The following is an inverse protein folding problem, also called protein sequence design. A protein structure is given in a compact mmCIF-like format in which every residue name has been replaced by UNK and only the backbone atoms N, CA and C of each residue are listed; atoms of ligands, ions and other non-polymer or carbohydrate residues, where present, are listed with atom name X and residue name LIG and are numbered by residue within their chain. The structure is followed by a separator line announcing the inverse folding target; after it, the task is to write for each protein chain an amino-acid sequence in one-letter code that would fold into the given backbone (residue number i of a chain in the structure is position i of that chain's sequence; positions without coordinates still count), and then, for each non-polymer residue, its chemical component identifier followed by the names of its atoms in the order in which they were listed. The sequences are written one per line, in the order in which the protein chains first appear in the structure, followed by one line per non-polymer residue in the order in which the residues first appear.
data_IF_052796626398
#
_entry.id   IF_052796626398
#
_cell.length_a   1.000
_cell.length_b   1.000
_cell.length_c   1.000
_cell.angle_alpha   90.00
_cell.angle_beta   90.00
_cell.angle_gamma   90.00
#
_symmetry.space_group_name_H-M   'P 1'
#
loop_
_entity.id
_entity.type
_entity.pdbx_description
1 polymer ?
#
# COMPACT_ATOMS: atom_id res chain seq x y z
N UNK A 1 -74.67 45.71 25.59
CA UNK A 1 -73.65 45.63 24.47
C UNK A 1 -72.69 44.45 24.71
N UNK A 2 -73.22 44.08 23.69
CA UNK A 2 -72.25 42.28 23.12
C UNK A 2 -71.07 43.06 22.35
N UNK A 3 -70.10 42.93 22.97
CA UNK A 3 -68.57 43.29 21.94
C UNK A 3 -68.13 42.58 21.28
N UNK A 4 -68.24 42.33 20.28
CA UNK A 4 -67.73 41.73 18.67
C UNK A 4 -66.61 41.02 18.67
N UNK A 5 -66.28 39.71 19.45
CA UNK A 5 -64.90 39.31 19.64
C UNK A 5 -64.84 38.03 18.31
N UNK A 6 -65.03 38.12 17.74
CA UNK A 6 -64.98 37.33 15.90
C UNK A 6 -63.74 37.11 15.21
N UNK A 7 -63.47 38.88 15.18
CA UNK A 7 -62.94 38.86 14.20
C UNK A 7 -60.77 38.14 15.11
N UNK A 8 -60.92 38.74 16.12
CA UNK A 8 -59.57 38.63 16.61
C UNK A 8 -59.34 37.25 16.89
N UNK A 9 -59.96 35.89 17.19
CA UNK A 9 -60.02 34.73 17.16
C UNK A 9 -59.42 34.25 15.36
N UNK A 10 -60.29 34.61 14.42
CA UNK A 10 -59.77 34.53 13.09
C UNK A 10 -58.39 34.96 12.83
N UNK A 11 -57.63 36.32 13.18
CA UNK A 11 -56.61 36.48 12.98
C UNK A 11 -55.73 35.81 13.84
N UNK A 12 -55.94 35.28 15.21
CA UNK A 12 -55.33 34.51 15.86
C UNK A 12 -54.57 33.24 15.13
N UNK A 13 -55.65 32.72 14.84
CA UNK A 13 -55.74 31.49 14.07
C UNK A 13 -54.81 31.47 13.18
N UNK A 14 -54.98 32.46 11.99
CA UNK A 14 -54.18 32.70 10.80
C UNK A 14 -52.88 32.89 10.95
N UNK A 15 -52.44 33.36 12.03
CA UNK A 15 -50.91 34.17 12.44
C UNK A 15 -50.82 32.54 13.06
N UNK A 16 -51.36 31.37 13.76
CA UNK A 16 -50.73 30.47 14.65
C UNK A 16 -50.65 29.22 12.84
N UNK A 17 -51.54 28.88 11.98
CA UNK A 17 -51.40 28.39 10.95
C UNK A 17 -50.33 28.64 9.78
N UNK A 18 -50.04 30.06 9.84
CA UNK A 18 -48.77 30.61 8.94
C UNK A 18 -47.49 29.84 9.76
N UNK A 19 -47.53 30.11 10.87
CA UNK A 19 -46.06 29.86 12.32
C UNK A 19 -46.00 28.54 11.86
N UNK A 20 -47.07 27.56 11.76
CA UNK A 20 -47.22 26.27 11.74
C UNK A 20 -46.00 25.59 10.38
N UNK A 21 -47.01 26.38 9.08
CA UNK A 21 -46.45 25.98 8.51
C UNK A 21 -45.18 26.27 7.79
N UNK A 22 -44.41 27.52 8.26
CA UNK A 22 -42.82 27.85 8.35
C UNK A 22 -42.24 27.53 8.75
N UNK A 23 -42.60 26.72 10.61
CA UNK A 23 -41.71 25.73 11.06
C UNK A 23 -41.62 24.22 10.10
N UNK A 24 -42.64 23.87 9.84
CA UNK A 24 -42.85 22.28 8.77
C UNK A 24 -41.91 22.69 8.47
N UNK A 25 -41.96 23.74 7.08
CA UNK A 25 -40.99 24.24 5.99
C UNK A 25 -39.17 24.08 6.41
N UNK A 26 -38.96 24.83 7.45
CA UNK A 26 -37.85 24.83 8.43
C UNK A 26 -37.05 23.58 8.68
N UNK A 27 -38.35 22.62 9.11
CA UNK A 27 -38.25 21.11 9.21
C UNK A 27 -37.53 20.36 8.46
N UNK A 28 -38.51 20.48 7.38
CA UNK A 28 -38.29 19.76 6.17
C UNK A 28 -36.53 20.44 5.18
N UNK A 29 -36.26 21.83 5.25
CA UNK A 29 -35.23 22.08 5.22
C UNK A 29 -34.02 21.05 5.97
N UNK A 30 -34.42 21.35 7.26
CA UNK A 30 -32.96 21.29 8.47
C UNK A 30 -33.18 19.73 7.76
N UNK A 31 -34.11 18.80 7.45
CA UNK A 31 -34.20 17.31 7.50
C UNK A 31 -33.74 16.95 6.20
N UNK A 32 -33.46 17.55 5.32
CA UNK A 32 -32.71 17.48 3.75
C UNK A 32 -31.35 17.61 3.70
N UNK A 33 -30.49 17.50 5.07
CA UNK A 33 -29.21 17.54 5.08
C UNK A 33 -29.37 15.83 5.18
N UNK A 34 -29.15 15.59 3.47
CA UNK A 34 -28.95 14.38 3.18
C UNK A 34 -27.73 13.32 4.13
N UNK A 35 -28.03 12.44 4.78
CA UNK A 35 -27.48 11.54 5.25
C UNK A 35 -26.16 10.94 3.93
N UNK A 36 -25.14 11.92 3.13
CA UNK A 36 -24.85 11.43 1.91
C UNK A 36 -23.96 10.07 2.41
N UNK A 37 -24.82 9.39 1.21
CA UNK A 37 -24.59 7.68 1.58
C UNK A 37 -22.59 7.85 1.54
N UNK A 38 -22.37 6.83 2.39
CA UNK A 38 -21.13 6.92 2.59
C UNK A 38 -20.40 6.53 1.30
N UNK A 39 -19.68 7.02 0.86
CA UNK A 39 -18.99 6.84 -0.68
C UNK A 39 -18.00 5.20 -0.19
N UNK A 40 -18.39 3.71 -1.12
CA UNK A 40 -17.82 3.19 -1.07
C UNK A 40 -16.47 2.98 -2.12
N UNK A 41 -15.11 2.69 -1.24
CA UNK A 41 -13.76 3.09 -1.61
C UNK A 41 -13.39 0.92 -1.81
N UNK A 42 -13.16 0.75 -3.02
CA UNK A 42 -12.00 -0.76 -3.02
C UNK A 42 -10.74 -0.55 -2.63
N UNK A 43 -10.53 -0.90 -1.92
CA UNK A 43 -8.68 -0.89 -2.01
C UNK A 43 -8.11 -2.66 -2.11
N UNK A 44 -7.45 -2.31 -3.09
CA UNK A 44 -6.62 -3.75 -3.42
C UNK A 44 -5.31 -3.85 -3.18
N UNK A 45 -4.69 -4.91 -3.18
CA UNK A 45 -3.30 -4.78 -2.51
C UNK A 45 -2.64 -6.00 -3.79
N UNK A 46 -1.37 -6.23 -3.67
CA UNK A 46 -0.32 -7.61 -4.56
C UNK A 46 -0.93 -8.02 -3.18
N UNK A 47 -0.15 -9.64 -4.20
CA UNK A 47 -0.10 -10.69 -3.01
C UNK A 47 1.12 -11.11 -1.95
N UNK A 48 1.84 -10.02 -1.46
CA UNK A 48 2.38 -10.12 -0.46
C UNK A 48 1.95 -9.21 1.12
N UNK A 49 3.30 -9.67 2.02
CA UNK A 49 2.40 -9.35 3.18
C UNK A 49 2.74 -7.60 3.46
N UNK A 50 3.55 -7.01 3.25
CA UNK A 50 3.52 -5.28 3.49
C UNK A 50 2.70 -5.06 2.57
N UNK A 51 2.08 -5.43 1.21
CA UNK A 51 1.02 -4.98 0.42
C UNK A 51 -0.36 -5.34 1.09
N UNK A 52 -0.07 -6.23 1.86
CA UNK A 52 -1.56 -6.11 2.81
C UNK A 52 -2.05 -5.61 3.76
N UNK A 53 -0.65 -4.81 4.40
CA UNK A 53 -0.49 -4.65 5.64
C UNK A 53 -1.15 -3.30 5.17
N UNK A 54 0.09 -2.42 4.27
CA UNK A 54 -0.58 -0.71 4.00
C UNK A 54 -1.75 -0.59 3.30
N UNK A 55 -2.62 -1.94 2.64
CA UNK A 55 -3.99 -1.76 1.91
C UNK A 55 -5.12 -1.45 3.19
N UNK A 56 -4.62 -2.96 4.50
CA UNK A 56 -5.11 -2.48 6.19
C UNK A 56 -5.42 -1.05 6.64
N UNK A 57 -4.30 -0.77 6.41
CA UNK A 57 -4.03 0.54 7.33
C UNK A 57 -4.55 1.68 6.24
N UNK A 58 -4.58 2.03 5.21
CA UNK A 58 -5.41 2.87 4.24
C UNK A 58 -6.56 2.65 4.32
N UNK A 59 -7.12 0.92 4.28
CA UNK A 59 -8.87 0.68 4.88
C UNK A 59 -9.19 1.42 5.57
N UNK A 60 -8.43 1.21 7.03
CA UNK A 60 -8.92 2.14 8.14
C UNK A 60 -9.08 2.96 8.78
N UNK A 61 -8.43 3.65 7.87
CA UNK A 61 -7.88 4.91 8.03
C UNK A 61 -9.09 5.95 6.81
N UNK A 62 -9.77 5.35 5.78
CA UNK A 62 -10.64 5.48 5.34
C UNK A 62 -12.10 4.97 5.96
N UNK A 63 -12.01 4.09 6.87
CA UNK A 63 -13.60 3.76 7.36
C UNK A 63 -13.55 5.10 8.84
N UNK A 64 -11.87 5.30 9.48
CA UNK A 64 -12.44 6.09 10.35
C UNK A 64 -12.39 7.66 10.00
N UNK A 65 -12.51 7.75 8.60
CA UNK A 65 -13.14 9.04 8.46
C UNK A 65 -14.89 8.87 7.50
N UNK A 66 -15.25 8.03 7.54
CA UNK A 66 -16.32 7.58 7.44
C UNK A 66 -16.72 7.23 6.07
N UNK A 67 -15.88 6.67 5.16
CA UNK A 67 -15.88 5.73 4.16
C UNK A 67 -16.86 4.19 4.43
N UNK A 68 -17.21 4.07 3.36
CA UNK A 68 -17.04 2.23 3.26
C UNK A 68 -15.81 1.63 2.60
N UNK A 69 -15.56 0.59 3.10
CA UNK A 69 -14.46 0.40 2.38
C UNK A 69 -14.31 -1.50 2.17
N UNK A 70 -14.32 -1.06 0.77
CA UNK A 70 -14.66 -2.72 -0.10
C UNK A 70 -13.42 -3.06 0.08
N UNK A 71 -12.29 -4.29 0.44
CA UNK A 71 -11.10 -4.79 0.44
C UNK A 71 -11.02 -6.08 -0.62
N UNK A 72 -10.27 -5.74 -1.48
CA UNK A 72 -10.31 -6.49 -2.86
C UNK A 72 -8.27 -6.75 -2.70
N UNK A 73 -7.94 -7.94 -1.45
CA UNK A 73 -6.58 -8.10 -0.82
C UNK A 73 -5.89 -9.33 -2.02
N UNK A 74 -4.87 -9.23 -2.46
CA UNK A 74 -4.21 -10.36 -3.01
C UNK A 74 -4.68 -10.45 -4.51
N UNK A 75 -5.00 -9.89 -5.33
CA UNK A 75 -4.73 -9.37 -6.68
C UNK A 75 -4.13 -10.52 -7.24
N UNK A 76 -3.17 -10.39 -7.25
CA UNK A 76 -1.78 -10.73 -7.98
C UNK A 76 -0.55 -10.13 -8.07
N UNK A 77 0.40 -10.21 -9.01
CA UNK A 77 1.78 -9.20 -8.71
C UNK A 77 1.44 -7.79 -9.67
N UNK A 78 2.50 -7.03 -9.36
CA UNK A 78 2.31 -5.21 -10.12
C UNK A 78 0.68 -5.66 -10.94
N UNK A 79 1.38 -5.77 -12.43
CA UNK A 79 0.46 -5.88 -13.71
C UNK A 79 -1.08 -5.97 -13.45
N UNK A 80 -1.19 -6.90 -12.66
CA UNK A 80 -2.83 -7.40 -12.28
C UNK A 80 -3.30 -6.06 -11.70
N UNK A 81 -2.74 -6.09 -10.54
CA UNK A 81 -3.08 -4.89 -9.67
C UNK A 81 -3.47 -3.43 -10.32
N UNK A 82 -2.19 -2.87 -11.07
CA UNK A 82 -2.27 -1.73 -12.29
C UNK A 82 -3.44 -1.36 -12.91
N UNK A 83 -3.60 -3.03 -13.87
CA UNK A 83 -4.59 -2.96 -14.69
C UNK A 83 -6.02 -3.05 -13.91
N UNK A 84 -6.40 -3.89 -12.67
CA UNK A 84 -7.54 -3.53 -11.97
C UNK A 84 -7.72 -2.01 -11.49
N UNK A 85 -6.84 -1.22 -11.03
CA UNK A 85 -6.92 0.41 -10.75
C UNK A 85 -7.00 0.91 -12.45
N UNK A 86 -6.47 0.75 -13.44
CA UNK A 86 -6.98 0.98 -14.43
C UNK A 86 -8.27 1.07 -14.87
N UNK A 87 -8.72 -0.16 -14.72
CA UNK A 87 -10.29 -0.56 -15.14
C UNK A 87 -11.41 0.01 -14.46
N UNK A 88 -10.74 0.61 -13.44
CA UNK A 88 -11.87 0.91 -11.81
C UNK A 88 -12.35 -0.58 -11.12
N UNK A 89 -11.57 -1.42 -11.24
CA UNK A 89 -12.21 -2.39 -10.25
C UNK A 89 -11.71 -2.45 -9.44
N UNK A 90 -10.74 -1.53 -8.77
CA UNK A 90 -10.19 -0.89 -7.32
C UNK A 90 -9.95 0.75 -7.85
N UNK A 91 -10.42 1.47 -6.67
CA UNK A 91 -9.98 2.88 -6.46
C UNK A 91 -8.79 3.07 -5.95
N UNK A 92 -7.68 1.96 -5.06
CA UNK A 92 -6.56 2.51 -4.61
C UNK A 92 -5.80 1.42 -4.33
N UNK A 93 -4.34 1.22 -4.21
CA UNK A 93 -3.72 0.43 -3.55
C UNK A 93 -2.28 0.41 -3.29
N UNK A 94 -1.23 0.35 -2.24
CA UNK A 94 -0.50 0.32 -2.33
C UNK A 94 0.93 0.07 -3.15
N UNK A 95 1.16 0.67 -3.72
CA UNK A 95 2.43 0.85 -4.94
C UNK A 95 3.83 1.29 -4.71
N UNK A 96 4.99 1.38 -5.21
CA UNK A 96 6.36 1.83 -5.15
C UNK A 96 6.78 2.58 -5.98
N UNK A 97 7.65 3.72 -5.94
CA UNK A 97 8.23 4.35 -6.55
C UNK A 97 9.29 3.78 -8.69
N UNK A 98 10.03 2.92 -7.39
CA UNK A 98 10.69 2.24 -8.62
C UNK A 98 10.32 1.10 -9.18
N UNK A 99 9.03 0.15 -8.56
CA UNK A 99 7.88 0.03 -9.39
C UNK A 99 6.84 0.02 -10.34
N UNK A 100 6.98 1.27 -10.45
CA UNK A 100 6.25 2.29 -11.26
C UNK A 100 7.17 2.68 -12.74
N UNK A 101 8.27 2.95 -12.55
CA UNK A 101 8.83 3.95 -13.09
C UNK A 101 9.94 2.63 -13.80
N UNK A 102 10.11 1.37 -13.23
CA UNK A 102 11.06 0.13 -14.23
C UNK A 102 9.79 -0.76 -14.48
N UNK A 103 8.70 -0.85 -13.81
CA UNK A 103 7.98 -2.41 -14.64
C UNK A 103 6.78 -1.89 -15.24
N UNK A 104 6.18 -0.75 -14.62
CA UNK A 104 5.23 -0.61 -15.64
C UNK A 104 5.03 0.56 -16.81
N UNK A 105 6.13 1.69 -16.37
CA UNK A 105 6.04 3.19 -17.21
C UNK A 105 7.24 3.00 -18.08
N UNK A 106 8.22 2.10 -17.86
CA UNK A 106 9.48 1.75 -18.48
C UNK A 106 9.99 3.34 -18.24
N UNK A 107 10.58 3.86 -17.52
CA UNK A 107 11.50 5.38 -17.08
C UNK A 107 12.95 5.35 -16.83
N UNK A 108 13.65 5.89 -17.40
CA UNK A 108 15.18 5.65 -16.96
C UNK A 108 15.39 6.57 -15.63
N UNK A 109 16.37 5.54 -15.26
CA UNK A 109 17.14 6.55 -13.96
C UNK A 109 15.97 6.19 -12.68
N UNK A 110 16.09 6.85 -11.65
CA UNK A 110 15.39 6.92 -10.70
C UNK A 110 14.29 8.46 -10.76
N UNK A 111 13.31 8.71 -11.36
CA UNK A 111 11.82 9.46 -11.65
C UNK A 111 11.56 10.11 -10.06
N UNK A 112 11.65 11.03 -10.16
CA UNK A 112 11.12 11.47 -8.72
C UNK A 112 9.28 11.26 -9.09
N UNK A 113 8.64 11.54 -8.34
CA UNK A 113 6.85 11.42 -8.12
C UNK A 113 6.31 12.19 -8.96
N UNK A 114 6.86 13.50 -9.29
CA UNK A 114 6.65 14.64 -9.92
C UNK A 114 6.44 14.24 -11.39
N UNK A 115 7.74 13.24 -11.88
CA UNK A 115 7.57 13.02 -13.06
C UNK A 115 7.40 11.94 -13.33
N UNK A 116 6.97 10.88 -12.44
CA UNK A 116 5.86 9.83 -12.54
C UNK A 116 4.60 10.20 -12.75
N UNK A 117 4.27 11.18 -12.08
CA UNK A 117 2.87 11.64 -12.33
C UNK A 117 2.32 12.39 -13.30
N UNK A 118 3.49 12.64 -14.30
CA UNK A 118 3.52 13.26 -15.58
C UNK A 118 3.17 12.23 -16.35
N UNK A 119 3.66 11.17 -16.11
CA UNK A 119 3.01 10.08 -17.24
C UNK A 119 1.77 9.17 -16.77
N UNK A 120 2.04 9.22 -15.62
CA UNK A 120 0.33 8.29 -14.73
C UNK A 120 -1.04 9.93 -15.05
N UNK A 121 -0.82 10.54 -15.28
CA UNK A 121 -1.53 11.60 -15.53
C UNK A 121 -2.59 10.93 -17.04
N UNK A 122 -1.24 10.90 -18.09
CA UNK A 122 -2.34 10.20 -19.45
C UNK A 122 -3.45 8.91 -18.94
N UNK A 123 -2.58 8.30 -18.03
CA UNK A 123 -3.39 7.60 -17.93
C UNK A 123 -5.02 6.95 -16.83
N UNK A 124 -4.92 8.64 -16.38
CA UNK A 124 -6.27 8.49 -15.67
C UNK A 124 -5.59 8.58 -14.28
N UNK A 125 -4.25 8.40 -13.63
CA UNK A 125 -3.93 7.81 -12.32
C UNK A 125 -3.15 8.71 -11.88
N UNK A 126 -2.99 8.81 -10.28
CA UNK A 126 -2.21 9.32 -9.48
C UNK A 126 -1.15 8.79 -9.03
N UNK A 127 -0.05 8.71 -8.27
CA UNK A 127 1.07 8.35 -6.81
C UNK A 127 0.40 10.06 -6.08
N UNK A 128 0.00 9.58 -5.01
CA UNK A 128 0.06 10.02 -3.89
C UNK A 128 1.74 10.28 -3.27
N UNK A 129 1.31 11.23 -2.10
CA UNK A 129 2.79 11.30 -1.26
C UNK A 129 3.02 10.03 -0.63
N UNK A 130 4.81 9.93 -0.76
CA UNK A 130 5.27 8.35 -0.25
C UNK A 130 5.16 8.46 1.04
N UNK A 131 5.21 7.15 2.19
CA UNK A 131 4.78 6.97 3.43
C UNK A 131 6.04 6.93 3.93
N UNK A 132 7.36 7.11 3.27
CA UNK A 132 7.97 7.68 4.18
C UNK A 132 9.13 6.63 4.28
N UNK A 133 9.17 5.40 4.63
CA UNK A 133 10.10 4.48 3.45
C UNK A 133 10.66 3.89 2.48
N UNK A 134 11.65 3.63 2.23
CA UNK A 134 12.35 2.44 0.53
C UNK A 134 12.50 1.21 1.05
N UNK A 135 11.77 0.38 0.46
CA UNK A 135 11.24 -1.50 0.32
C UNK A 135 11.92 -1.76 -0.64
N UNK A 136 13.39 -1.98 -0.78
CA UNK A 136 14.03 -1.98 -1.91
C UNK A 136 14.60 -3.86 -2.24
N UNK A 137 14.07 -4.37 -3.63
CA UNK A 137 14.72 -5.48 -3.75
C UNK A 137 15.82 -5.78 -2.48
N UNK A 138 16.31 -7.48 -2.09
CA UNK A 138 17.73 -7.47 -1.45
C UNK A 138 17.40 -9.14 -1.94
N UNK A 139 18.71 -9.32 -2.10
CA UNK A 139 19.15 -11.11 -2.41
C UNK A 139 19.95 -11.49 -0.81
N UNK A 140 19.54 -12.20 -0.52
CA UNK A 140 19.38 -12.99 0.81
C UNK A 140 20.31 -14.19 0.54
N UNK A 141 20.67 -14.79 2.18
CA UNK A 141 21.47 -16.31 1.93
C UNK A 141 20.86 -16.52 3.59
N UNK A 142 21.25 -17.68 4.36
CA UNK A 142 21.05 -17.73 5.35
C UNK A 142 22.42 -17.37 6.14
N UNK A 143 22.00 -16.74 7.12
CA UNK A 143 23.30 -16.06 8.05
C UNK A 143 24.58 -16.92 8.68
N UNK A 144 24.03 -18.03 8.17
CA UNK A 144 25.50 -19.58 9.20
C UNK A 144 26.04 -19.42 7.84
N UNK A 145 25.43 -19.55 6.46
CA UNK A 145 26.43 -19.92 5.89
C UNK A 145 26.80 -18.66 4.79
N UNK A 146 26.33 -17.76 4.98
CA UNK A 146 27.62 -16.55 4.80
C UNK A 146 28.48 -15.90 5.46
N UNK A 147 28.61 -16.59 7.15
CA UNK A 147 29.20 -16.96 7.80
C UNK A 147 30.76 -17.72 7.27
N UNK A 148 29.97 -19.04 6.95
CA UNK A 148 31.01 -19.75 6.33
C UNK A 148 31.52 -19.92 5.22
N UNK A 149 30.85 -19.23 4.12
CA UNK A 149 31.46 -19.04 3.17
C UNK A 149 32.15 -17.71 2.62
N UNK A 150 32.16 -16.55 3.84
CA UNK A 150 32.50 -15.51 3.65
C UNK A 150 31.78 -14.38 3.35
N UNK A 151 30.20 -14.37 2.49
CA UNK A 151 29.60 -13.84 1.72
C UNK A 151 29.09 -12.36 2.60
N UNK A 152 29.41 -11.42 1.92
CA UNK A 152 28.79 -10.01 2.44
C UNK A 152 28.22 -9.10 1.59
N UNK A 153 28.50 -9.53 -0.02
CA UNK A 153 27.87 -8.26 -0.53
C UNK A 153 27.59 -9.37 -1.73
N UNK A 154 26.39 -9.11 -2.73
CA UNK A 154 26.08 -9.78 -4.00
C UNK A 154 27.10 -10.26 -5.17
N UNK A 155 28.29 -9.52 -5.11
CA UNK A 155 29.64 -10.05 -5.81
C UNK A 155 30.17 -11.40 -5.48
N UNK A 156 30.08 -11.77 -4.24
CA UNK A 156 31.29 -12.46 -3.72
C UNK A 156 30.03 -13.88 -4.04
N UNK A 157 28.78 -14.07 -4.44
CA UNK A 157 28.08 -15.07 -4.98
C UNK A 157 28.72 -15.77 -6.48
N UNK A 158 29.38 -14.99 -7.12
CA UNK A 158 30.32 -15.46 -8.31
C UNK A 158 30.59 -16.95 -7.82
N UNK A 159 31.98 -16.41 -6.82
CA UNK A 159 32.92 -17.35 -6.62
C UNK A 159 32.13 -19.03 -5.70
N UNK A 160 31.14 -19.30 -5.72
CA UNK A 160 30.58 -20.36 -4.94
C UNK A 160 29.38 -20.60 -5.62
N UNK A 161 29.34 -22.14 -5.95
CA UNK A 161 28.39 -23.07 -6.71
C UNK A 161 26.67 -23.13 -5.61
N UNK A 162 26.19 -21.84 -5.36
CA UNK A 162 24.59 -21.95 -4.80
C UNK A 162 23.52 -21.75 -5.37
N UNK A 163 23.07 -22.89 -4.76
CA UNK A 163 21.69 -23.56 -5.43
C UNK A 163 20.51 -21.88 -5.35
N UNK A 164 20.09 -21.36 -6.33
CA UNK A 164 19.74 -19.99 -6.66
C UNK A 164 18.09 -20.21 -7.10
N UNK A 165 16.73 -19.66 -6.25
CA UNK A 165 16.19 -19.91 -6.65
C UNK A 165 15.49 -18.58 -6.23
N UNK A 166 14.76 -17.54 -7.31
CA UNK A 166 13.69 -16.11 -7.03
C UNK A 166 12.44 -16.22 -7.55
N UNK A 167 12.00 -15.48 -7.03
CA UNK A 167 10.34 -15.10 -7.61
C UNK A 167 10.38 -15.21 -8.59
N UNK A 168 9.02 -15.21 -8.87
CA UNK A 168 9.06 -15.26 -10.62
C UNK A 168 9.07 -13.49 -11.27
N UNK A 169 8.43 -13.38 -10.49
CA UNK A 169 8.52 -11.16 -10.61
C UNK A 169 9.86 -10.99 -10.73
N UNK A 170 11.01 -11.29 -9.84
CA UNK A 170 12.23 -10.74 -10.06
C UNK A 170 13.06 -11.85 -11.32
N UNK A 171 12.31 -12.58 -11.76
CA UNK A 171 13.02 -13.44 -12.66
C UNK A 171 12.77 -12.77 -13.61
N UNK A 172 11.66 -11.94 -14.22
CA UNK A 172 11.04 -11.58 -15.40
C UNK A 172 11.19 -10.08 -15.53
N UNK A 173 11.79 -9.33 -14.24
CA UNK A 173 11.90 -7.51 -14.44
C UNK A 173 13.23 -7.56 -14.93
N UNK A 174 13.24 -6.38 -15.48
CA UNK A 174 14.84 -5.54 -16.15
C UNK A 174 15.41 -5.23 -14.40
N UNK A 175 14.77 -4.51 -13.70
CA UNK A 175 15.38 -4.11 -12.63
C UNK A 175 15.29 -5.32 -11.81
N UNK A 176 14.82 -6.72 -12.41
CA UNK A 176 15.24 -7.99 -11.20
C UNK A 176 16.76 -8.43 -11.75
N UNK A 177 16.22 -9.96 -11.83
CA UNK A 177 17.92 -11.07 -11.57
C UNK A 177 18.15 -10.46 -13.02
N UNK A 178 17.45 -10.79 -14.10
CA UNK A 178 18.40 -10.27 -15.55
C UNK A 178 19.39 -9.15 -15.12
N UNK A 179 18.96 -7.79 -15.09
CA UNK A 179 19.97 -6.68 -14.86
C UNK A 179 21.10 -6.72 -13.97
N UNK A 180 20.71 -7.83 -12.76
CA UNK A 180 21.63 -7.81 -11.42
C UNK A 180 22.60 -8.67 -12.04
N UNK A 181 22.15 -9.94 -12.39
CA UNK A 181 23.52 -10.78 -13.06
C UNK A 181 23.68 -10.66 -14.17
N UNK A 182 23.65 -9.37 -15.22
CA UNK A 182 24.77 -8.89 -15.90
C UNK A 182 25.39 -7.68 -15.03
N UNK A 183 24.46 -6.91 -14.31
CA UNK A 183 25.52 -5.73 -13.06
C UNK A 183 26.73 -6.46 -12.90
N UNK A 184 26.48 -7.55 -11.75
CA UNK A 184 27.74 -8.37 -10.91
C UNK A 184 28.27 -9.38 -11.58
N UNK A 185 28.24 -9.69 -12.81
CA UNK A 185 28.83 -11.06 -13.99
C UNK A 185 28.46 -12.39 -13.14
N UNK A 186 26.85 -12.74 -12.65
CA UNK A 186 26.98 -13.81 -12.36
C UNK A 186 26.42 -14.64 -12.96
N UNK A 187 26.90 -15.74 -13.06
CA UNK A 187 26.67 -17.12 -14.01
C UNK A 187 25.45 -18.14 -13.31
N UNK A 188 24.83 -17.80 -12.15
CA UNK A 188 24.11 -19.15 -11.44
C UNK A 188 22.81 -19.18 -12.34
N UNK A 189 22.67 -20.31 -12.96
CA UNK A 189 21.18 -20.99 -12.77
C UNK A 189 20.22 -20.64 -12.06
N UNK A 190 19.37 -19.77 -12.16
CA UNK A 190 18.05 -19.98 -11.72
C UNK A 190 16.99 -20.40 -11.54
N UNK A 191 16.18 -20.75 -10.51
CA UNK A 191 14.37 -21.19 -10.59
C UNK A 191 13.63 -20.45 -10.33
N UNK A 192 12.55 -20.57 -10.75
CA UNK A 192 11.31 -19.54 -9.99
C UNK A 192 10.38 -20.56 -9.07
N UNK A 193 10.48 -19.50 -8.21
CA UNK A 193 9.62 -20.03 -6.69
C UNK A 193 8.64 -18.43 -6.74
N UNK A 194 7.19 -19.09 -5.67
CA UNK A 194 7.18 -18.23 -5.76
C UNK A 194 7.07 -17.90 -3.97
N UNK A 195 7.29 -16.39 -4.10
CA UNK A 195 7.64 -15.25 -3.06
C UNK A 195 7.83 -16.08 -1.30
N UNK A 196 6.50 -15.89 -0.77
CA UNK A 196 6.22 -16.61 0.39
C UNK A 196 6.67 -17.76 0.36
N UNK A 197 7.06 -19.29 -0.30
CA UNK A 197 7.35 -20.02 -0.29
C UNK A 197 8.75 -20.50 0.05
N UNK A 198 9.63 -19.31 -1.27
CA UNK A 198 11.26 -19.07 -0.90
C UNK A 198 12.02 -19.13 0.09
N UNK A 199 10.99 -17.90 1.62
CA UNK A 199 11.89 -17.94 2.70
C UNK A 199 11.76 -19.10 3.19
N UNK A 200 10.62 -20.26 3.28
CA UNK A 200 10.83 -21.81 3.78
C UNK A 200 11.73 -22.87 3.25
N UNK A 201 11.67 -22.48 1.47
CA UNK A 201 12.48 -23.41 0.97
C UNK A 201 14.34 -22.54 1.43
N UNK A 202 14.56 -22.00 1.76
CA UNK A 202 15.78 -21.26 2.05
C UNK A 202 16.31 -21.92 3.06
N UNK A 203 15.32 -21.56 4.23
CA UNK A 203 15.07 -21.99 5.69
C UNK A 203 15.75 -23.38 5.74
N UNK A 204 14.92 -24.61 4.89
CA UNK A 204 15.47 -25.59 4.61
C UNK A 204 16.57 -26.24 4.38
N UNK A 205 17.46 -25.39 3.30
CA UNK A 205 18.51 -25.42 3.09
C UNK A 205 17.54 -26.09 1.66
N UNK A 206 17.04 -26.38 0.70
CA UNK A 206 16.63 -26.24 -0.36
C UNK A 206 16.93 -25.68 -1.37
N UNK A 207 17.57 -24.64 -0.94
CA UNK A 207 17.69 -23.38 -2.07
C UNK A 207 18.73 -22.56 -0.38
N UNK A 208 20.05 -22.05 -1.63
CA UNK A 208 20.94 -21.50 -0.72
C UNK A 208 20.31 -19.74 -1.19
N UNK A 209 20.09 -19.25 -2.11
CA UNK A 209 20.20 -18.07 -2.28
C UNK A 209 18.53 -17.62 -3.08
N UNK A 210 18.22 -16.45 -2.46
CA UNK A 210 16.46 -15.98 -3.17
C UNK A 210 16.46 -14.34 -2.75
N UNK A 211 16.18 -13.63 -3.13
CA UNK A 211 15.06 -12.47 -3.35
C UNK A 211 14.38 -12.29 -1.68
N UNK A 212 14.53 -10.99 -1.61
CA UNK A 212 13.55 -10.56 -0.69
C UNK A 212 13.04 -9.55 -0.57
N UNK A 213 12.39 -9.07 0.43
CA UNK A 213 12.16 -7.03 0.25
C UNK A 213 12.51 -6.86 1.52
N UNK A 214 13.43 -5.45 1.56
CA UNK A 214 14.35 -5.35 2.44
C UNK A 214 13.62 -5.08 3.99
N UNK A 215 12.47 -5.07 3.81
CA UNK A 215 11.21 -4.54 5.10
C UNK A 215 10.74 -5.93 5.42
N UNK A 216 10.86 -7.05 4.65
CA UNK A 216 10.28 -8.60 5.45
C UNK A 216 10.68 -8.68 6.24
N UNK A 217 9.31 -9.20 6.93
CA UNK A 217 9.47 -9.89 8.69
C UNK A 217 10.24 -11.39 8.31
N UNK A 218 9.90 -11.78 7.46
CA UNK A 218 10.55 -13.48 7.43
C UNK A 218 12.08 -13.35 7.47
N UNK A 219 12.85 -11.99 7.06
CA UNK A 219 14.34 -11.82 7.19
C UNK A 219 14.50 -12.36 8.98
N UNK A 220 13.85 -11.93 9.66
CA UNK A 220 14.38 -11.50 11.07
C UNK A 220 13.24 -13.51 11.51
N UNK A 221 12.35 -13.84 10.91
CA UNK A 221 12.22 -15.38 11.57
C UNK A 221 12.98 -16.59 10.76
N UNK A 222 13.70 -15.77 9.72
CA UNK A 222 14.41 -17.12 9.40
C UNK A 222 15.54 -17.29 9.48
N UNK A 223 16.01 -15.72 10.00
CA UNK A 223 17.58 -15.51 10.25
C UNK A 223 18.45 -15.32 9.13
N UNK A 224 17.93 -14.78 8.08
CA UNK A 224 18.62 -14.02 6.93
C UNK A 224 18.94 -13.32 6.85
N UNK A 225 20.61 -13.29 5.95
CA UNK A 225 21.25 -12.36 5.56
C UNK A 225 21.01 -11.38 4.55
N UNK A 226 20.76 -10.09 4.62
CA UNK A 226 21.12 -9.20 3.16
C UNK A 226 22.72 -8.93 2.99
N UNK A 227 22.64 -9.43 1.36
CA UNK A 227 23.70 -8.87 1.05
C UNK A 227 23.32 -7.58 0.35
N UNK A 228 25.10 -6.87 0.75
CA UNK A 228 25.29 -5.82 0.01
C UNK A 228 25.04 -5.60 -1.15
N UNK A 229 24.47 -4.79 -1.51
CA UNK A 229 24.25 -4.21 -3.25
C UNK A 229 25.60 -3.01 -3.52
N UNK A 230 26.72 -3.63 -3.42
CA UNK A 230 28.23 -2.80 -3.20
C UNK A 230 28.14 -1.86 -4.86
N UNK A 231 27.52 -2.31 -5.81
CA UNK A 231 27.60 -1.68 -7.06
C UNK A 231 26.09 -0.68 -7.11
N UNK A 232 25.59 -0.62 -6.49
CA UNK A 232 24.09 0.23 -6.13
C UNK A 232 23.01 0.20 -7.77
N UNK A 233 22.75 -1.55 -7.44
CA UNK A 233 22.21 -2.00 -8.76
C UNK A 233 20.93 -1.58 -8.33
N UNK A 234 20.03 -1.67 -7.45
CA UNK A 234 18.53 -1.83 -7.12
C UNK A 234 18.24 0.22 -7.07
N UNK A 235 16.96 0.47 -7.52
CA UNK A 235 16.87 1.73 -7.22
C UNK A 235 15.87 1.79 -6.36
N UNK A 236 15.46 3.37 -6.06
CA UNK A 236 14.66 3.10 -4.50
C UNK A 236 13.03 3.13 -5.16
N UNK A 237 12.76 2.28 -3.98
CA UNK A 237 11.23 1.82 -3.92
C UNK A 237 10.77 2.37 -3.19
N UNK A 238 10.24 3.47 -2.74
CA UNK A 238 9.02 4.48 -1.77
C UNK A 238 8.08 3.98 -1.77
N UNK A 239 7.54 3.34 -1.01
CA UNK A 239 5.80 3.07 -0.95
C UNK A 239 5.07 4.24 -0.56
N UNK A 240 4.16 4.56 -1.54
CA UNK A 240 2.84 5.55 -1.90
C UNK A 240 1.55 4.46 -2.28
N UNK A 241 0.66 5.38 -2.15
CA UNK A 241 -0.68 4.95 -2.56
C UNK A 241 -0.71 5.42 -4.05
N UNK A 242 -1.37 4.23 -4.73
CA UNK A 242 -1.53 4.70 -6.03
C UNK A 242 -3.10 4.65 -5.99
N UNK A 243 -3.71 6.04 -6.93
CA UNK A 243 -5.09 6.16 -6.77
C UNK A 243 -5.94 6.55 -8.01
N UNK A 244 -7.01 6.28 -8.66
CA UNK A 244 -7.51 7.32 -9.75
C UNK A 244 -7.42 8.55 -9.82
N UNK A 245 -7.39 9.78 -10.99
CA UNK A 245 -6.76 10.35 -10.92
C UNK A 245 -8.57 11.47 -10.46
N UNK A 246 -9.44 10.96 -10.82
CA UNK A 246 -10.93 10.71 -10.79
C UNK A 246 -11.11 10.91 -9.37
N UNK A 247 -9.94 10.58 -8.60
CA UNK A 247 -10.30 10.06 -6.62
C UNK A 247 -10.86 11.79 -6.19
N UNK A 248 -11.67 11.77 -5.62
CA UNK A 248 -12.64 13.05 -4.77
C UNK A 248 -11.81 13.56 -4.25
N UNK A 249 -11.75 14.90 -3.45
CA UNK A 249 -10.77 15.79 -2.77
C UNK A 249 -10.72 15.27 -1.38
N UNK A 250 -12.31 14.70 -0.68
CA UNK A 250 -12.23 14.06 0.68
C UNK A 250 -11.39 12.78 0.80
N UNK A 251 -11.32 11.80 -0.38
CA UNK A 251 -10.68 10.66 -0.50
C UNK A 251 -9.02 10.80 -0.49
N UNK A 252 -8.43 12.02 -1.24
CA UNK A 252 -7.32 12.72 -0.94
C UNK A 252 -7.10 12.89 0.47
N UNK A 253 -7.30 13.78 0.99
CA UNK A 253 -7.61 14.59 2.14
C UNK A 253 -7.41 13.04 3.53
N UNK A 254 -8.77 12.36 3.16
CA UNK A 254 -8.67 11.33 4.10
C UNK A 254 -7.11 10.28 3.99
N UNK A 255 -6.51 10.15 2.95
CA UNK A 255 -4.95 9.85 2.71
C UNK A 255 -3.67 10.58 3.02
N UNK A 256 -3.83 11.83 3.53
CA UNK A 256 -3.29 12.56 3.28
C UNK A 256 -2.33 11.95 4.82
N UNK A 257 -2.72 11.78 5.41
CA UNK A 257 -2.37 11.37 7.24
C UNK A 257 -1.03 10.34 6.74
N UNK A 258 -1.26 9.58 5.65
CA UNK A 258 0.04 8.46 5.21
C UNK A 258 1.05 9.12 4.94
N UNK A 259 1.16 10.08 4.45
CA UNK A 259 2.20 10.80 4.31
C UNK A 259 3.40 10.73 5.45
N UNK A 260 4.97 10.58 5.46
CA UNK A 260 5.86 10.27 6.25
C UNK A 260 5.26 9.68 7.41
N UNK A 261 4.36 8.69 7.43
CA UNK A 261 3.52 8.17 8.08
C UNK A 261 4.23 7.11 9.26
N UNK A 262 5.23 6.44 8.26
CA UNK A 262 5.97 5.26 8.53
C UNK A 262 7.51 5.49 8.16
N UNK A 263 8.53 5.25 8.97
CA UNK A 263 10.11 4.84 8.61
C UNK A 263 10.61 3.07 8.25
N UNK A 264 11.42 2.74 7.82
CA UNK A 264 12.06 1.96 7.55
C UNK A 264 11.93 0.61 9.05
N UNK A 265 12.16 1.01 9.95
CA UNK A 265 12.42 0.05 11.27
C UNK A 265 10.78 0.24 11.69
N UNK A 266 10.12 1.21 11.49
CA UNK A 266 8.46 0.55 11.57
C UNK A 266 8.08 -0.53 10.70
N UNK A 267 8.05 -0.57 9.41
CA UNK A 267 7.66 -0.99 9.27
C UNK A 267 7.57 -2.69 9.17
N UNK A 268 9.61 -2.64 9.67
CA UNK A 268 10.00 -3.68 9.53
C UNK A 268 9.40 -4.78 10.76
N UNK A 269 9.00 -3.82 11.54
CA UNK A 269 8.83 -4.14 13.02
C UNK A 269 6.97 -4.50 12.92
N UNK A 270 6.83 -3.73 11.76
CA UNK A 270 4.84 -4.04 11.87
C UNK A 270 4.68 -5.54 11.14
N UNK A 271 5.64 -5.50 10.40
CA UNK A 271 5.74 -7.19 9.11
C UNK A 271 6.24 -8.25 9.90
N UNK A 272 6.89 -8.08 11.03
CA UNK A 272 7.72 -8.64 12.27
C UNK A 272 6.56 -9.48 12.77
N UNK A 273 5.51 -8.26 13.03
CA UNK A 273 4.64 -9.25 14.13
C UNK A 273 3.63 -9.95 13.45
N UNK A 274 3.17 -9.76 11.94
CA UNK A 274 2.19 -10.54 11.36
C UNK A 274 2.99 -11.80 10.86
N UNK A 275 4.59 -11.80 10.41
CA UNK A 275 5.48 -12.63 10.32
C UNK A 275 6.03 -13.90 11.45
N UNK A 276 6.42 -13.47 12.62
CA UNK A 276 6.99 -13.96 13.79
C UNK A 276 5.49 -13.81 14.58
N UNK A 277 4.79 -13.01 15.09
CA UNK A 277 3.86 -13.08 15.97
C UNK A 277 2.16 -13.87 15.50
N UNK A 278 2.39 -13.75 14.12
CA UNK A 278 0.91 -14.51 13.80
C UNK A 278 -0.24 -13.84 14.06
N UNK A 279 -0.14 -12.51 14.33
CA UNK A 279 -1.17 -11.55 14.19
C UNK A 279 -1.47 -11.12 12.63
N UNK A 280 -3.03 -11.03 12.48
CA UNK A 280 -3.95 -10.46 11.39
C UNK A 280 -3.20 -9.25 10.95
N UNK A 281 -2.79 -8.96 9.60
CA UNK A 281 -2.99 -7.71 8.97
C UNK A 281 -3.63 -6.43 9.51
N UNK A 282 -5.24 -6.95 9.54
CA UNK A 282 -6.30 -5.93 10.11
C UNK A 282 -5.65 -5.60 11.81
N UNK A 283 -5.60 -6.56 12.69
CA UNK A 283 -4.88 -6.26 14.13
C UNK A 283 -3.50 -5.59 13.98
N UNK A 284 -2.58 -5.76 13.06
CA UNK A 284 -1.28 -4.98 13.24
C UNK A 284 -1.67 -3.28 12.75
N UNK A 285 -2.27 -3.38 11.81
CA UNK A 285 -3.28 -2.34 11.11
C UNK A 285 -3.50 -1.51 12.21
N UNK A 286 -4.41 -1.69 12.66
CA UNK A 286 -5.31 -1.04 13.71
C UNK A 286 -4.77 -0.66 15.19
N UNK A 287 -3.72 -1.36 15.61
CA UNK A 287 -2.44 -1.19 16.37
C UNK A 287 -1.99 0.08 16.30
N UNK A 288 -1.28 0.23 14.94
CA UNK A 288 -0.67 0.80 14.74
C UNK A 288 -1.10 2.34 14.05
N UNK A 289 -2.36 2.49 13.82
CA UNK A 289 -3.16 3.60 13.73
C UNK A 289 -3.25 3.86 14.83
N UNK A 290 -3.85 3.23 16.06
CA UNK A 290 -4.50 3.85 17.58
C UNK A 290 -3.24 4.34 18.33
N UNK A 291 -1.60 4.05 18.12
CA UNK A 291 -0.79 3.99 18.70
C UNK A 291 -0.07 5.94 17.79
N UNK A 292 -1.10 6.00 16.57
CA UNK A 292 -0.34 7.26 16.25
C UNK A 292 -1.63 8.30 16.07
N UNK A 293 -2.83 7.84 16.39
CA UNK A 293 -4.02 8.60 16.41
C UNK A 293 -3.84 9.95 17.85
N UNK A 294 -2.76 9.57 18.49
CA UNK A 294 -2.49 10.70 19.54
C UNK A 294 -1.22 12.35 19.30
N UNK A 295 -0.81 11.94 17.96
CA UNK A 295 0.38 13.31 17.49
C UNK A 295 -0.21 14.04 16.53
#
# INVERSE_FOLDING_TARGET
RALNREPAIMILQRLVRGLCVVWCLVWCVVASVGAAAAQTITVGSKNFGESYLLAEIAAQVLEAQGFRVNRKLGLGGTLICYEALRNAEIDLYPEYTGTLSQAVLNLPGNPNRTQINQVLASQGLELLPEYGFNNTYAVVVRDEQAQELGLRRIGDLKNHALVAAFSHEFIQREDGWPGLAERYSLEQSVTGIEHGLAYQAIADGAIDVTDAYSTDGELQRYRLRILDDDLGYFPEYRAATLVQASASPQLRQALAGLHNMLDESQVQALNAKVAIQGLSFQEVAADFIRSNSGK
#
